data_IF_772734216076
#
_entry.id   IF_772734216076
#
_cell.length_a   1.000
_cell.length_b   1.000
_cell.length_c   1.000
_cell.angle_alpha   90.00
_cell.angle_beta   90.00
_cell.angle_gamma   90.00
#
_symmetry.space_group_name_H-M   'P 1'
#
loop_
_entity.id
_entity.type
_entity.pdbx_description
1 polymer ?
#
# COMPACT_ATOMS: atom_id res chain seq x y z
N UNK A 1 1.47 1.77 -25.27
CA UNK A 1 2.87 1.74 -25.60
C UNK A 1 3.23 2.76 -26.67
N UNK A 2 2.88 2.63 -28.07
CA UNK A 2 3.54 4.13 -29.18
C UNK A 2 2.79 5.48 -28.50
N UNK A 3 1.89 5.31 -28.46
CA UNK A 3 0.99 6.40 -27.69
C UNK A 3 2.13 7.34 -26.35
N UNK A 4 2.21 6.11 -25.45
CA UNK A 4 3.14 6.71 -24.30
C UNK A 4 4.37 6.55 -24.27
N UNK A 5 4.90 5.68 -25.23
CA UNK A 5 6.22 6.29 -25.79
C UNK A 5 6.88 7.60 -25.92
N UNK A 6 5.78 8.12 -26.75
CA UNK A 6 6.03 9.85 -27.31
C UNK A 6 5.51 10.79 -26.14
N UNK A 7 4.81 10.24 -25.17
CA UNK A 7 4.79 11.01 -23.49
C UNK A 7 5.61 10.90 -22.79
N UNK A 8 6.79 10.03 -22.61
CA UNK A 8 8.24 9.20 -22.11
C UNK A 8 9.12 10.50 -22.85
N UNK A 9 9.20 10.41 -24.22
CA UNK A 9 10.24 10.52 -25.02
C UNK A 9 9.95 12.23 -24.77
N UNK A 10 8.94 12.65 -24.95
CA UNK A 10 8.21 14.38 -24.68
C UNK A 10 8.69 14.64 -23.40
N UNK A 11 8.22 13.74 -21.81
CA UNK A 11 8.92 14.17 -20.89
C UNK A 11 10.16 14.30 -20.63
N UNK A 12 10.94 13.70 -21.29
CA UNK A 12 12.54 14.08 -21.90
C UNK A 12 13.28 12.52 -20.82
N UNK A 13 12.31 11.91 -20.06
CA UNK A 13 12.45 9.99 -19.08
C UNK A 13 13.48 9.65 -20.54
N UNK A 14 13.50 9.66 -21.54
CA UNK A 14 13.90 9.08 -22.78
C UNK A 14 14.79 9.50 -23.81
N UNK A 15 15.89 9.29 -24.54
CA UNK A 15 15.71 9.55 -26.25
C UNK A 15 15.54 7.99 -27.32
N UNK A 16 15.70 8.42 -28.40
CA UNK A 16 14.86 7.73 -29.15
C UNK A 16 14.05 8.22 -29.87
N UNK A 17 13.11 7.66 -30.92
CA UNK A 17 13.74 5.75 -31.56
C UNK A 17 15.11 6.08 -32.39
N UNK A 18 16.01 5.30 -31.80
CA UNK A 18 16.68 4.38 -32.50
C UNK A 18 16.52 3.84 -33.51
N UNK A 19 17.10 3.26 -34.82
CA UNK A 19 16.71 2.61 -35.71
C UNK A 19 17.46 0.89 -36.30
N UNK A 20 17.85 1.31 -35.47
CA UNK A 20 19.45 0.33 -35.70
C UNK A 20 19.90 -0.09 -34.43
N UNK A 21 20.82 -1.75 -34.09
CA UNK A 21 21.20 -1.62 -32.91
C UNK A 21 22.46 -0.95 -33.16
N UNK A 22 23.61 -0.62 -34.22
CA UNK A 22 24.36 -0.28 -34.68
C UNK A 22 24.37 1.20 -34.09
N UNK A 23 22.79 2.05 -34.56
CA UNK A 23 22.87 3.31 -34.24
C UNK A 23 22.95 3.55 -32.83
N UNK A 24 22.36 2.50 -31.71
CA UNK A 24 22.42 2.13 -30.31
C UNK A 24 23.87 2.10 -30.19
N UNK A 25 25.28 1.55 -30.69
CA UNK A 25 26.40 0.98 -30.69
C UNK A 25 27.19 2.32 -30.53
N UNK A 26 27.32 2.97 -31.47
CA UNK A 26 27.62 4.43 -32.31
C UNK A 26 27.40 5.00 -31.26
N UNK A 27 26.58 5.36 -30.12
CA UNK A 27 26.27 6.21 -29.69
C UNK A 27 26.53 6.20 -27.88
N UNK A 28 26.59 4.59 -27.66
CA UNK A 28 27.18 4.32 -26.71
C UNK A 28 28.38 4.00 -26.64
N UNK A 29 29.39 4.32 -27.93
CA UNK A 29 30.64 4.26 -27.80
C UNK A 29 31.07 2.53 -27.52
N UNK A 30 29.76 1.51 -27.30
CA UNK A 30 30.35 0.32 -27.17
C UNK A 30 29.50 -0.66 -27.67
N UNK A 31 29.43 -1.74 -28.07
CA UNK A 31 28.74 -3.11 -28.47
C UNK A 31 28.37 -3.83 -27.39
N UNK A 32 28.95 -3.67 -25.73
CA UNK A 32 28.40 -4.26 -25.05
C UNK A 32 27.50 -3.45 -23.91
N UNK A 33 26.63 -3.55 -24.35
CA UNK A 33 25.07 -3.69 -24.31
C UNK A 33 24.24 -4.73 -24.04
N UNK A 34 23.07 -4.51 -23.21
CA UNK A 34 22.09 -5.38 -23.11
C UNK A 34 20.64 -5.04 -23.17
N UNK A 35 19.65 -5.17 -24.65
CA UNK A 35 18.25 -4.41 -25.00
C UNK A 35 17.40 -5.69 -23.66
N UNK A 36 16.13 -4.67 -23.46
CA UNK A 36 15.50 -4.65 -22.17
C UNK A 36 14.46 -4.95 -22.78
N UNK A 37 13.40 -6.43 -23.09
CA UNK A 37 11.76 -6.15 -24.36
C UNK A 37 11.06 -5.34 -23.16
N UNK A 38 10.35 -4.85 -23.98
CA UNK A 38 9.10 -3.82 -22.81
C UNK A 38 8.15 -4.33 -23.32
N UNK A 39 7.02 -4.59 -22.25
CA UNK A 39 5.39 -5.42 -22.63
C UNK A 39 4.63 -4.60 -21.85
N UNK A 40 3.02 -4.68 -22.57
CA UNK A 40 2.22 -4.24 -21.49
C UNK A 40 1.67 -4.76 -20.89
N UNK A 41 1.33 -4.20 -19.66
CA UNK A 41 0.39 -5.12 -18.37
C UNK A 41 -1.02 -4.08 -18.83
N UNK A 42 -2.19 -4.23 -18.65
CA UNK A 42 -3.77 -3.95 -17.98
C UNK A 42 -4.17 -4.41 -16.79
N UNK A 43 -4.14 -3.47 -15.69
CA UNK A 43 -4.31 -3.30 -14.47
C UNK A 43 -5.28 -3.07 -13.96
N UNK A 44 -5.94 -3.21 -12.61
CA UNK A 44 -7.09 -2.86 -12.03
C UNK A 44 -8.48 -2.73 -12.81
N UNK A 45 -9.89 -2.00 -12.87
CA UNK A 45 -10.97 -2.07 -12.84
C UNK A 45 -10.89 -1.35 -14.76
N UNK A 46 -10.12 0.13 -14.23
CA UNK A 46 -10.32 0.69 -15.76
C UNK A 46 -9.37 0.21 -16.50
N UNK A 47 -8.92 -0.56 -16.58
CA UNK A 47 -8.31 -1.50 -17.16
C UNK A 47 -6.78 -0.66 -17.72
N UNK A 48 -5.96 0.12 -16.33
CA UNK A 48 -5.32 0.70 -17.32
C UNK A 48 -3.86 0.35 -17.34
N UNK A 49 -3.51 1.37 -18.45
CA UNK A 49 -2.29 0.72 -19.27
C UNK A 49 -1.15 1.10 -18.37
N UNK A 50 -0.19 -0.39 -18.04
CA UNK A 50 1.45 -0.27 -17.53
C UNK A 50 2.19 -0.85 -18.15
N UNK A 51 3.33 -0.06 -18.54
CA UNK A 51 4.28 -0.51 -19.25
C UNK A 51 5.57 -0.88 -19.10
N UNK A 52 5.83 -2.12 -19.04
CA UNK A 52 7.24 -2.45 -18.19
C UNK A 52 8.25 -3.01 -19.08
N UNK A 53 9.63 -2.59 -18.73
CA UNK A 53 10.90 -3.50 -19.35
C UNK A 53 10.87 -4.60 -18.55
N UNK A 54 11.30 -6.17 -19.32
CA UNK A 54 11.37 -6.88 -18.94
C UNK A 54 13.17 -7.28 -18.55
N UNK A 55 13.72 -6.50 -17.78
CA UNK A 55 15.17 -6.37 -16.81
C UNK A 55 14.83 -8.04 -16.36
N UNK A 56 14.36 -9.05 -16.51
CA UNK A 56 14.68 -10.59 -15.86
C UNK A 56 15.40 -10.67 -16.99
N UNK A 57 14.65 -10.55 -18.31
CA UNK A 57 14.96 -11.34 -19.59
C UNK A 57 16.31 -10.65 -20.53
N UNK A 58 16.79 -9.37 -19.98
CA UNK A 58 17.84 -8.63 -20.49
C UNK A 58 19.05 -9.24 -19.04
N UNK A 59 18.61 -10.10 -18.09
CA UNK A 59 19.19 -10.58 -16.87
C UNK A 59 19.95 -9.49 -15.77
N UNK A 60 19.93 -7.83 -16.02
CA UNK A 60 20.06 -6.98 -15.72
C UNK A 60 19.37 -6.90 -14.32
N UNK A 61 18.27 -7.16 -13.83
CA UNK A 61 17.60 -7.73 -12.37
C UNK A 61 18.82 -8.96 -11.69
N UNK A 62 19.07 -10.01 -12.10
CA UNK A 62 20.05 -10.76 -11.40
C UNK A 62 21.69 -10.25 -11.56
N UNK A 63 22.59 -8.98 -12.15
CA UNK A 63 23.41 -8.43 -12.17
C UNK A 63 22.94 -7.39 -10.68
N UNK A 64 22.25 -6.87 -10.94
CA UNK A 64 21.79 -6.22 -9.36
C UNK A 64 21.67 -6.79 -8.08
N UNK A 65 22.46 -6.20 -7.18
CA UNK A 65 22.27 -6.27 -5.43
C UNK A 65 22.46 -5.34 -4.97
N UNK A 66 22.16 -5.33 -3.66
CA UNK A 66 21.92 -4.44 -2.77
C UNK A 66 22.32 -4.80 -1.38
N UNK A 67 23.44 -3.92 -0.29
CA UNK A 67 23.64 -4.38 0.35
C UNK A 67 22.73 -3.44 1.22
N UNK A 68 22.00 -2.37 1.15
CA UNK A 68 20.81 -1.82 1.82
C UNK A 68 19.51 -3.03 1.99
N UNK A 69 19.34 -3.03 2.79
CA UNK A 69 17.96 -3.91 3.06
C UNK A 69 16.63 -2.40 2.98
N UNK A 70 15.77 -2.75 2.28
CA UNK A 70 14.27 -1.40 2.28
C UNK A 70 13.45 -1.84 2.95
N UNK A 71 13.39 -1.12 4.43
CA UNK A 71 12.05 -0.94 4.94
C UNK A 71 10.99 0.20 4.39
N UNK A 72 10.03 -0.01 4.42
CA UNK A 72 8.69 0.80 3.91
C UNK A 72 8.03 0.86 5.09
N UNK A 73 6.88 1.86 4.93
CA UNK A 73 6.34 2.39 6.48
C UNK A 73 5.24 2.15 5.82
N UNK A 74 4.60 0.69 6.48
CA UNK A 74 3.58 0.13 5.65
C UNK A 74 1.92 0.61 6.75
N UNK A 75 1.02 -0.36 6.16
CA UNK A 75 -0.50 0.05 7.26
C UNK A 75 -0.10 -0.44 9.10
N UNK A 76 0.53 -1.08 8.93
CA UNK A 76 1.35 -1.36 10.64
C UNK A 76 2.35 -0.59 11.04
N UNK A 77 3.01 -0.08 10.56
CA UNK A 77 3.86 1.16 11.13
C UNK A 77 2.99 2.57 10.87
N UNK A 78 2.12 2.71 9.82
CA UNK A 78 1.04 3.99 10.23
C UNK A 78 0.46 3.78 11.39
N UNK A 79 -0.35 2.69 11.23
CA UNK A 79 -1.32 2.14 12.13
C UNK A 79 -0.25 2.76 14.25
N UNK A 80 0.85 2.09 13.57
CA UNK A 80 2.18 1.88 14.88
C UNK A 80 2.10 3.57 15.56
N UNK A 81 2.45 4.56 14.63
CA UNK A 81 2.55 5.96 14.94
C UNK A 81 1.42 7.21 15.04
N UNK A 82 0.14 6.07 14.99
CA UNK A 82 -1.04 6.86 14.91
C UNK A 82 -1.88 6.68 16.60
N UNK A 83 -1.28 5.42 16.70
CA UNK A 83 -1.55 5.00 17.85
C UNK A 83 -0.24 5.51 19.18
N UNK A 84 1.06 5.50 18.59
CA UNK A 84 1.79 6.29 19.34
C UNK A 84 1.18 8.08 19.60
N UNK A 85 1.04 8.52 18.16
CA UNK A 85 0.29 9.80 18.69
C UNK A 85 -0.84 10.10 19.56
N UNK A 86 -1.95 9.18 19.77
CA UNK A 86 -3.00 9.03 20.11
C UNK A 86 -2.45 8.86 21.70
N UNK A 87 -1.74 8.15 22.13
CA UNK A 87 -0.83 8.50 23.10
C UNK A 87 -0.67 9.54 24.20
N UNK A 88 0.23 9.94 23.18
CA UNK A 88 0.32 11.34 23.44
C UNK A 88 -0.64 12.24 23.18
N UNK A 89 -1.45 12.32 22.75
CA UNK A 89 -2.68 13.06 22.65
C UNK A 89 -3.49 12.91 24.13
N UNK A 90 -3.52 11.91 24.89
CA UNK A 90 -4.27 11.45 25.84
C UNK A 90 -4.21 12.32 26.82
N UNK A 91 -2.52 12.85 27.13
CA UNK A 91 -2.30 13.91 28.58
C UNK A 91 -2.90 15.13 28.29
N UNK A 92 -3.67 15.89 28.15
CA UNK A 92 -4.33 17.50 27.81
C UNK A 92 -3.72 18.22 28.83
N UNK A 93 -2.78 18.09 29.53
CA UNK A 93 -1.97 18.73 30.02
C UNK A 93 -1.00 19.58 29.84
N UNK A 94 0.13 18.38 29.22
CA UNK A 94 1.51 18.57 28.45
C UNK A 94 1.50 17.69 27.33
N UNK A 95 2.22 18.15 26.35
CA UNK A 95 2.89 16.87 25.19
C UNK A 95 4.38 16.11 26.39
N UNK A 96 3.88 14.73 26.30
CA UNK A 96 4.69 13.76 27.02
C UNK A 96 4.78 12.96 25.73
N UNK A 97 6.49 12.60 25.79
CA UNK A 97 7.10 11.66 24.41
C UNK A 97 7.99 10.79 24.98
N UNK A 98 7.60 9.72 25.82
CA UNK A 98 8.90 9.00 25.97
C UNK A 98 9.89 8.11 25.21
N UNK A 99 10.59 8.54 25.40
CA UNK A 99 12.08 8.06 24.25
C UNK A 99 12.09 6.53 24.36
N UNK A 100 13.36 6.02 23.52
CA UNK A 100 13.80 4.72 23.85
C UNK A 100 15.42 4.27 24.65
N UNK A 101 15.66 5.80 24.96
CA UNK A 101 16.58 5.82 26.02
C UNK A 101 15.94 5.47 27.45
N UNK A 102 14.83 5.21 27.44
CA UNK A 102 14.28 5.90 28.83
C UNK A 102 13.95 7.08 29.70
N UNK A 103 14.44 8.41 28.76
CA UNK A 103 13.89 9.62 28.90
C UNK A 103 12.53 10.08 28.29
N UNK A 104 12.13 11.29 28.26
CA UNK A 104 11.00 12.00 28.20
C UNK A 104 11.22 13.38 27.94
N UNK A 105 10.70 13.46 26.86
CA UNK A 105 10.49 14.77 25.98
C UNK A 105 8.99 15.29 26.88
N UNK A 106 9.31 16.58 27.68
CA UNK A 106 8.08 17.08 28.08
C UNK A 106 7.85 18.40 27.01
N UNK A 107 6.56 19.06 26.96
CA UNK A 107 6.09 20.85 26.67
C UNK A 107 5.05 20.67 26.27
N UNK A 108 4.59 22.28 26.71
CA UNK A 108 3.59 23.06 26.82
C UNK A 108 2.53 22.73 25.12
N UNK A 109 1.29 22.35 25.81
CA UNK A 109 0.79 22.59 23.96
C UNK A 109 0.38 24.01 23.81
N UNK A 110 0.23 24.09 22.12
CA UNK A 110 0.37 25.50 21.83
C UNK A 110 -1.66 25.66 22.21
N UNK A 111 -2.05 26.99 22.26
CA UNK A 111 -3.14 27.85 22.37
C UNK A 111 -4.34 26.88 21.47
N UNK A 112 -4.07 26.80 20.07
CA UNK A 112 -4.65 26.06 19.14
C UNK A 112 -4.86 24.35 19.59
N UNK A 113 -3.87 24.25 19.96
CA UNK A 113 -3.95 22.62 19.85
C UNK A 113 -4.87 22.47 21.46
N UNK A 114 -4.73 22.96 22.27
CA UNK A 114 -5.48 22.64 23.49
C UNK A 114 -6.76 22.96 23.37
N UNK A 115 -7.49 23.16 22.17
CA UNK A 115 -9.21 22.87 21.62
C UNK A 115 -9.08 21.85 21.30
N UNK A 116 -8.31 21.03 21.37
CA UNK A 116 -8.45 19.54 20.67
C UNK A 116 -8.33 19.46 19.47
N UNK A 117 -8.09 20.35 18.21
CA UNK A 117 -8.26 20.19 16.98
C UNK A 117 -8.11 18.40 16.32
N UNK A 118 -9.28 18.48 15.58
CA UNK A 118 -9.45 17.32 14.76
C UNK A 118 -8.21 16.85 14.02
N UNK A 119 -6.97 15.86 13.99
CA UNK A 119 -6.26 15.38 13.39
C UNK A 119 -6.80 14.80 11.93
N UNK A 120 -6.13 15.40 10.66
CA UNK A 120 -6.69 14.70 9.32
C UNK A 120 -5.05 14.16 8.75
N UNK A 121 -5.26 14.04 7.24
CA UNK A 121 -4.66 13.43 6.51
C UNK A 121 -4.33 13.30 5.04
N UNK A 122 -3.54 13.13 4.06
CA UNK A 122 -3.45 13.18 2.92
C UNK A 122 -2.57 11.95 2.12
N UNK A 123 -3.02 11.78 1.10
CA UNK A 123 -2.19 10.85 0.34
C UNK A 123 -1.40 11.51 -1.48
N UNK A 124 -0.55 10.93 -2.35
CA UNK A 124 -0.18 11.37 -3.57
C UNK A 124 0.50 10.13 -4.22
N UNK A 125 0.68 9.90 -5.64
CA UNK A 125 0.96 9.05 -6.97
C UNK A 125 1.63 9.52 -7.99
N UNK A 126 2.43 8.55 -8.91
CA UNK A 126 3.18 8.70 -10.01
C UNK A 126 2.66 7.60 -10.92
N UNK A 127 3.46 8.14 -12.73
CA UNK A 127 3.45 6.99 -13.72
C UNK A 127 5.00 7.02 -14.46
N UNK A 128 4.93 6.04 -15.80
CA UNK A 128 3.96 6.01 -16.84
C UNK A 128 4.38 5.10 -17.64
N UNK A 129 4.93 4.92 -18.84
CA UNK A 129 5.53 3.94 -19.81
C UNK A 129 5.89 4.06 -21.44
N UNK A 130 6.75 3.08 -21.94
CA UNK A 130 6.86 3.09 -23.92
C UNK A 130 6.62 1.67 -25.00
N UNK A 131 7.08 1.48 -25.54
CA UNK A 131 6.84 1.11 -26.82
C UNK A 131 5.98 -0.09 -27.20
N UNK A 132 6.04 -0.09 -28.51
CA UNK A 132 4.90 -1.58 -29.94
C UNK A 132 5.43 -1.07 -30.81
N UNK A 133 5.87 -2.16 -31.74
CA UNK A 133 6.00 -2.60 -33.55
C UNK A 133 7.62 -3.19 -33.33
N UNK A 134 7.71 -2.66 -34.68
CA UNK A 134 9.18 -3.13 -35.20
C UNK A 134 10.18 -2.33 -34.63
N UNK A 135 11.59 -3.12 -33.96
CA UNK A 135 12.39 -2.56 -32.88
C UNK A 135 13.05 -1.35 -33.25
N UNK A 136 11.96 -0.26 -32.14
CA UNK A 136 12.56 1.50 -32.25
C UNK A 136 13.29 1.13 -30.77
N UNK A 137 14.75 1.40 -31.18
CA UNK A 137 15.61 1.22 -29.87
C UNK A 137 15.53 2.93 -29.20
N UNK A 138 15.16 2.59 -27.57
CA UNK A 138 15.28 4.11 -26.45
C UNK A 138 16.25 3.40 -25.18
N UNK A 139 16.91 4.89 -25.53
CA UNK A 139 17.67 4.95 -23.80
C UNK A 139 17.31 5.51 -23.11
N UNK A 140 17.30 4.59 -21.82
CA UNK A 140 16.41 5.35 -20.47
C UNK A 140 17.02 6.25 -19.40
N UNK A 141 16.69 7.42 -19.53
CA UNK A 141 16.91 8.58 -18.71
C UNK A 141 17.01 8.80 -17.11
N UNK A 142 15.58 8.20 -16.90
CA UNK A 142 14.91 8.01 -15.21
C UNK A 142 15.28 6.80 -14.77
N UNK A 143 14.59 6.26 -13.91
CA UNK A 143 14.71 4.98 -13.42
C UNK A 143 13.09 4.66 -13.48
N UNK A 144 13.70 3.31 -14.37
CA UNK A 144 12.46 2.83 -15.38
C UNK A 144 11.89 1.54 -14.74
N UNK A 145 10.45 1.39 -15.03
CA UNK A 145 9.83 0.42 -14.34
C UNK A 145 10.00 -1.14 -14.46
N UNK A 146 10.32 -1.72 -13.83
CA UNK A 146 10.79 -3.18 -13.69
C UNK A 146 12.33 -3.78 -13.67
N UNK A 147 12.71 -2.72 -13.30
CA UNK A 147 14.45 -2.51 -12.61
C UNK A 147 13.97 -2.60 -11.26
N UNK A 148 14.78 -3.50 -10.95
CA UNK A 148 15.14 -3.82 -8.92
C UNK A 148 15.73 -2.66 -8.64
N UNK A 149 16.89 -1.89 -9.00
CA UNK A 149 17.78 -1.10 -8.76
C UNK A 149 16.76 0.53 -9.15
N UNK A 150 15.98 0.69 -9.90
CA UNK A 150 14.75 1.26 -9.72
C UNK A 150 14.60 1.55 -8.19
N UNK A 151 13.72 0.53 -8.08
CA UNK A 151 12.95 0.32 -6.64
C UNK A 151 13.59 1.20 -5.95
N UNK A 152 15.17 0.48 -5.46
CA UNK A 152 15.97 1.14 -4.58
C UNK A 152 16.85 2.50 -4.74
N UNK A 153 16.32 2.95 -5.65
CA UNK A 153 16.95 4.17 -5.78
C UNK A 153 16.11 5.74 -5.63
N UNK A 154 15.11 5.04 -5.84
CA UNK A 154 13.97 5.55 -5.97
C UNK A 154 13.03 5.83 -4.50
N UNK A 155 13.19 4.82 -3.42
CA UNK A 155 12.82 5.02 -2.19
C UNK A 155 13.94 5.60 -1.36
N UNK A 156 15.32 5.73 -2.30
CA UNK A 156 16.13 6.35 -1.10
C UNK A 156 15.92 7.51 -1.14
N UNK A 157 15.33 7.85 -2.17
CA UNK A 157 15.38 9.30 -2.60
C UNK A 157 14.22 9.88 -1.66
N UNK A 158 12.97 8.81 -1.94
CA UNK A 158 12.03 9.48 -1.09
C UNK A 158 11.95 9.49 0.24
N UNK A 159 13.08 8.25 0.74
CA UNK A 159 12.96 8.42 2.66
C UNK A 159 14.18 9.58 2.79
N UNK A 160 14.91 10.19 1.86
CA UNK A 160 15.35 11.36 1.86
C UNK A 160 14.74 12.52 2.13
N UNK A 161 13.90 12.77 1.41
CA UNK A 161 12.83 13.85 0.79
C UNK A 161 11.66 13.41 2.74
N UNK A 162 11.59 12.45 2.89
CA UNK A 162 10.38 12.26 4.51
C UNK A 162 11.41 12.61 4.98
N UNK A 163 12.71 12.66 5.29
CA UNK A 163 13.67 12.88 6.42
C UNK A 163 13.33 14.40 6.42
N UNK A 164 13.82 15.05 4.98
CA UNK A 164 13.60 16.77 4.86
C UNK A 164 12.14 16.87 5.67
N UNK A 165 10.88 16.56 5.40
CA UNK A 165 9.77 16.83 5.59
C UNK A 165 9.56 16.05 7.59
N UNK A 166 10.01 15.73 8.28
CA UNK A 166 10.26 15.68 9.58
C UNK A 166 11.21 16.19 10.09
N UNK A 167 12.13 16.23 9.82
CA UNK A 167 13.64 17.47 10.65
C UNK A 167 13.75 18.81 10.26
N UNK A 168 12.96 19.10 9.05
CA UNK A 168 12.79 20.53 8.87
C UNK A 168 11.79 21.22 9.30
N UNK A 169 10.64 20.91 8.63
CA UNK A 169 9.15 21.11 8.96
C UNK A 169 8.13 20.07 9.94
N UNK A 170 8.55 19.72 10.91
CA UNK A 170 8.01 18.62 11.54
C UNK A 170 7.00 17.95 11.33
N UNK A 171 6.79 17.66 9.89
CA UNK A 171 5.62 16.49 9.77
C UNK A 171 5.49 15.35 10.22
N UNK A 172 4.11 15.14 10.51
CA UNK A 172 3.66 13.41 10.88
C UNK A 172 3.77 12.84 9.83
N UNK A 173 4.60 12.28 9.16
CA UNK A 173 4.27 11.60 7.84
C UNK A 173 5.02 10.46 8.33
N UNK A 174 4.39 9.64 6.79
CA UNK A 174 4.93 8.08 6.41
C UNK A 174 5.28 7.83 5.15
N UNK A 175 5.87 6.94 4.02
CA UNK A 175 6.35 7.04 2.91
C UNK A 175 6.56 5.28 2.51
N UNK A 176 6.12 5.50 1.78
CA UNK A 176 5.26 3.33 0.96
C UNK A 176 5.17 4.11 -0.35
N UNK A 177 7.15 3.52 -0.98
CA UNK A 177 6.97 3.67 -2.49
C UNK A 177 6.52 5.17 -3.28
N UNK A 178 5.86 5.23 -3.72
CA UNK A 178 5.34 6.56 -4.42
C UNK A 178 4.31 7.03 -3.29
N UNK A 179 3.26 6.26 -2.46
CA UNK A 179 2.49 6.61 -2.03
C UNK A 179 3.40 7.56 -0.52
N UNK A 180 3.23 8.90 -0.09
CA UNK A 180 3.27 9.51 0.91
C UNK A 180 1.73 10.03 1.69
N UNK A 181 1.92 9.30 2.99
CA UNK A 181 0.79 10.03 4.18
C UNK A 181 1.59 10.92 5.18
N UNK A 182 0.51 12.20 4.84
CA UNK A 182 0.95 13.21 5.89
C UNK A 182 -0.33 13.14 6.24
N UNK A 183 0.02 14.11 7.87
CA UNK A 183 -0.82 13.97 9.32
C UNK A 183 -0.53 15.17 9.62
N UNK A 184 -1.94 16.13 10.12
CA UNK A 184 -1.72 16.86 11.10
C UNK A 184 -3.24 17.49 11.80
N UNK A 185 -2.68 18.50 12.83
CA UNK A 185 -3.87 18.89 13.53
C UNK A 185 -4.55 20.12 12.70
N UNK A 186 -5.87 20.40 12.78
CA UNK A 186 -6.45 21.51 11.82
C UNK A 186 -5.80 22.65 11.44
N UNK A 187 -5.54 23.19 12.19
CA UNK A 187 -5.10 24.84 12.63
C UNK A 187 -3.84 25.04 11.50
N UNK A 188 -2.95 23.73 11.93
CA UNK A 188 -1.65 23.89 10.97
C UNK A 188 -1.72 23.24 9.77
N UNK A 189 -2.52 22.50 8.95
CA UNK A 189 -2.40 21.56 8.24
C UNK A 189 -2.74 22.47 6.51
N UNK A 190 -3.25 23.28 6.73
CA UNK A 190 -3.62 24.21 5.44
C UNK A 190 -2.06 24.93 5.05
N UNK A 191 -0.98 25.00 6.55
CA UNK A 191 0.62 25.63 6.21
C UNK A 191 0.97 24.21 5.65
N UNK A 192 0.69 23.57 6.50
CA UNK A 192 1.76 22.30 6.26
C UNK A 192 1.73 21.79 4.86
N UNK A 193 0.47 21.91 4.16
CA UNK A 193 0.29 21.28 2.93
C UNK A 193 1.24 22.18 2.11
N UNK A 194 0.87 23.63 2.01
CA UNK A 194 1.60 24.86 1.26
C UNK A 194 3.29 24.36 1.11
N UNK A 195 3.45 24.69 2.12
CA UNK A 195 5.30 24.16 2.95
C UNK A 195 5.39 22.72 1.97
N UNK A 196 4.50 21.99 2.06
CA UNK A 196 5.61 20.61 1.49
C UNK A 196 4.97 20.41 0.23
N UNK A 197 4.00 20.94 -0.49
CA UNK A 197 4.06 21.33 -1.81
C UNK A 197 5.11 22.22 -2.21
N UNK A 198 5.72 23.43 -1.66
CA UNK A 198 6.60 23.77 -2.34
C UNK A 198 8.26 23.35 -1.89
N UNK A 199 8.10 22.27 -0.99
CA UNK A 199 9.25 21.50 -0.63
C UNK A 199 9.50 20.88 -2.21
N UNK A 200 8.66 20.00 -2.70
CA UNK A 200 8.42 19.63 -3.58
C UNK A 200 9.10 20.03 -5.20
N UNK A 201 7.94 20.86 -5.06
CA UNK A 201 8.60 21.79 -6.12
C UNK A 201 9.94 22.52 -6.22
N UNK A 202 10.44 22.85 -5.23
CA UNK A 202 11.70 23.13 -5.24
C UNK A 202 12.76 21.55 -5.77
N UNK A 203 12.73 20.70 -5.28
CA UNK A 203 13.57 19.77 -5.29
C UNK A 203 12.77 19.19 -6.93
N UNK A 204 12.42 19.95 -7.83
CA UNK A 204 11.94 19.50 -8.76
C UNK A 204 11.02 18.25 -9.10
N UNK A 205 10.33 18.03 -7.75
CA UNK A 205 9.83 16.61 -7.18
C UNK A 205 8.32 16.66 -7.74
N UNK A 206 8.04 15.98 -8.99
CA UNK A 206 6.37 15.68 -9.44
C UNK A 206 5.75 15.72 -8.81
N UNK A 207 4.52 15.79 -8.63
CA UNK A 207 3.58 15.07 -7.43
C UNK A 207 2.06 15.69 -7.72
N UNK A 208 1.48 14.86 -7.76
CA UNK A 208 -0.59 14.73 -7.82
C UNK A 208 -0.57 16.12 -7.34
N UNK A 209 -1.58 17.47 -7.99
CA UNK A 209 -1.79 18.83 -7.69
C UNK A 209 -3.20 18.84 -7.64
N UNK A 210 -3.69 18.07 -8.20
CA UNK A 210 -5.22 18.22 -8.64
C UNK A 210 -5.80 16.63 -8.38
N UNK A 211 -6.83 16.54 -8.55
CA UNK A 211 -8.16 15.70 -9.17
C UNK A 211 -7.92 14.45 -8.02
N UNK A 212 -8.50 13.35 -8.32
CA UNK A 212 -8.64 11.85 -7.54
C UNK A 212 -7.21 11.63 -6.44
N UNK A 213 -6.29 12.23 -7.10
CA UNK A 213 -5.00 11.68 -7.18
C UNK A 213 -4.45 12.76 -5.87
N UNK A 214 -4.96 13.76 -5.72
CA UNK A 214 -4.90 15.00 -4.39
C UNK A 214 -5.87 14.62 -3.47
N UNK A 215 -5.85 14.20 -1.91
CA UNK A 215 -6.82 13.83 -0.89
C UNK A 215 -6.39 14.97 0.53
N UNK A 216 -7.11 16.22 -0.04
CA UNK A 216 -7.14 17.00 1.13
C UNK A 216 -7.55 16.49 2.63
N UNK A 217 -6.43 17.21 3.22
CA UNK A 217 -6.38 16.74 4.63
C UNK A 217 -7.97 16.69 5.40
N UNK A 218 -8.40 15.62 5.49
CA UNK A 218 -9.52 14.92 6.62
C UNK A 218 -9.39 13.88 7.56
N UNK A 219 -10.28 14.15 8.09
CA UNK A 219 -10.28 12.89 9.40
C UNK A 219 -10.74 12.03 8.76
N UNK A 220 -10.99 11.17 7.75
CA UNK A 220 -11.14 10.01 7.60
C UNK A 220 -10.20 9.87 6.13
N UNK A 221 -8.90 9.33 6.35
CA UNK A 221 -7.54 9.43 5.21
C UNK A 221 -8.16 8.06 4.98
N UNK A 222 -7.66 7.60 3.30
CA UNK A 222 -7.64 6.38 2.80
C UNK A 222 -6.06 6.46 1.77
N UNK A 223 -5.42 5.30 2.42
CA UNK A 223 -3.96 5.40 2.23
C UNK A 223 -3.70 3.69 2.19
N UNK A 224 -2.64 3.28 1.59
CA UNK A 224 -1.91 1.82 1.18
C UNK A 224 -3.36 0.88 0.81
N UNK A 225 -4.54 1.47 0.57
CA UNK A 225 -5.76 -0.12 0.47
C UNK A 225 -6.65 0.13 1.63
N UNK A 226 -6.21 0.85 2.71
CA UNK A 226 -7.25 1.23 4.24
C UNK A 226 -7.80 2.51 4.42
N UNK A 227 -8.11 2.63 4.99
CA UNK A 227 -8.85 3.64 5.69
C UNK A 227 -8.71 4.09 7.32
N UNK A 228 -8.17 4.96 7.35
CA UNK A 228 -8.22 5.63 9.00
C UNK A 228 -8.82 6.76 9.25
N UNK A 229 -9.76 6.68 10.33
CA UNK A 229 -10.57 7.08 11.20
C UNK A 229 -9.34 8.00 12.34
N UNK A 230 -9.31 9.16 11.91
CA UNK A 230 -8.28 10.14 12.80
C UNK A 230 -9.62 11.12 13.98
N UNK A 231 -10.69 11.33 13.76
CA UNK A 231 -11.96 11.71 14.64
C UNK A 231 -11.61 11.49 16.10
N UNK A 232 -11.15 10.10 16.42
CA UNK A 232 -11.10 9.86 17.54
C UNK A 232 -10.03 9.65 18.79
N UNK A 233 -8.68 10.20 17.77
CA UNK A 233 -7.25 9.91 17.89
C UNK A 233 -6.88 10.92 19.14
N UNK A 234 -7.72 11.71 19.90
CA UNK A 234 -7.52 12.63 21.06
C UNK A 234 -8.40 11.56 22.08
N UNK A 235 -9.20 10.88 21.65
CA UNK A 235 -9.88 10.23 23.09
C UNK A 235 -9.09 8.99 23.04
N UNK A 236 -8.01 8.68 22.27
CA UNK A 236 -7.52 7.45 22.84
C UNK A 236 -7.55 5.88 21.45
N UNK A 237 -8.49 6.70 20.81
CA UNK A 237 -9.25 5.43 19.13
C UNK A 237 -8.51 5.60 18.17
N UNK A 238 -7.81 5.39 17.23
CA UNK A 238 -7.78 5.03 15.90
C UNK A 238 -8.72 4.19 15.27
N UNK A 239 -9.45 4.20 14.53
CA UNK A 239 -10.48 3.28 13.63
C UNK A 239 -10.02 3.12 12.38
N UNK A 240 -9.77 1.52 12.02
CA UNK A 240 -8.68 1.40 11.05
C UNK A 240 -10.00 0.21 10.05
N UNK A 241 -10.58 0.97 8.55
CA UNK A 241 -11.57 0.31 8.16
C UNK A 241 -10.95 -0.25 6.63
N UNK A 242 -10.95 -1.45 5.59
CA UNK A 242 -11.06 -1.36 4.44
C UNK A 242 -11.42 0.17 3.55
N UNK A 243 -10.26 0.12 2.49
CA UNK A 243 -10.60 1.04 1.92
C UNK A 243 -12.23 1.01 0.95
N UNK A 244 -13.42 1.96 1.13
CA UNK A 244 -14.79 2.05 0.65
C UNK A 244 -15.03 1.69 -0.77
N UNK A 245 -15.98 0.43 -0.60
CA UNK A 245 -16.28 0.01 -1.98
C UNK A 245 -15.38 -1.58 -1.77
N UNK A 246 -14.47 -2.17 -1.52
CA UNK A 246 -13.34 -3.17 -1.11
C UNK A 246 -14.30 -4.14 -0.54
N UNK A 247 -14.96 -4.13 0.61
CA UNK A 247 -16.00 -5.22 1.30
C UNK A 247 -16.96 -5.35 0.00
N UNK A 248 -17.40 -4.84 -0.40
CA UNK A 248 -18.63 -4.33 -1.12
C UNK A 248 -18.45 -5.19 -2.88
N UNK A 249 -17.03 -5.21 -3.14
CA UNK A 249 -16.49 -5.90 -4.25
C UNK A 249 -16.24 -7.09 -3.98
N UNK A 250 -15.63 -7.81 -2.94
CA UNK A 250 -15.71 -8.68 -2.65
C UNK A 250 -16.90 -9.66 -2.52
N UNK A 251 -18.09 -8.91 -1.71
CA UNK A 251 -19.16 -9.94 -1.36
C UNK A 251 -19.69 -10.13 -2.79
N UNK A 252 -19.70 -8.80 -3.74
CA UNK A 252 -20.60 -9.01 -5.04
C UNK A 252 -19.37 -10.81 -5.91
N UNK A 253 -18.67 -10.55 -5.98
CA UNK A 253 -17.55 -11.69 -6.56
C UNK A 253 -17.76 -13.03 -5.76
N UNK A 254 -17.78 -13.06 -4.08
CA UNK A 254 -18.27 -14.10 -2.89
C UNK A 254 -19.86 -14.48 -3.61
N UNK A 255 -21.01 -13.40 -4.15
CA UNK A 255 -22.53 -13.90 -4.36
C UNK A 255 -22.49 -14.95 -5.45
N UNK A 256 -21.06 -14.49 -6.85
CA UNK A 256 -21.11 -14.70 -7.69
C UNK A 256 -21.06 -16.14 -7.49
N UNK A 257 -20.33 -16.55 -7.29
CA UNK A 257 -19.17 -18.21 -6.73
C UNK A 257 -20.56 -18.68 -6.10
N UNK A 258 -20.95 -18.26 -5.02
CA UNK A 258 -21.84 -18.81 -4.00
C UNK A 258 -23.14 -19.30 -4.96
N UNK A 259 -23.96 -18.59 -5.65
CA UNK A 259 -25.11 -18.61 -6.59
C UNK A 259 -24.92 -19.55 -7.04
N UNK A 260 -23.75 -20.45 -7.68
CA UNK A 260 -23.38 -21.40 -8.33
C UNK A 260 -23.28 -21.16 -9.91
N UNK A 261 -22.92 -20.23 -10.54
CA UNK A 261 -22.00 -19.80 -11.26
C UNK A 261 -20.69 -20.06 -11.55
N UNK A 262 -20.52 -20.38 -12.82
CA UNK A 262 -18.77 -21.15 -13.00
C UNK A 262 -18.27 -19.57 -13.31
N UNK A 263 -16.71 -19.29 -12.70
CA UNK A 263 -15.85 -18.91 -12.85
C UNK A 263 -14.90 -19.00 -12.99
N UNK A 264 -13.78 -17.88 -13.54
CA UNK A 264 -12.22 -18.13 -14.01
C UNK A 264 -11.45 -18.31 -13.10
N UNK A 265 -10.07 -18.78 -13.43
CA UNK A 265 -9.05 -19.14 -12.26
C UNK A 265 -8.29 -17.64 -11.92
N UNK A 266 -8.85 -16.60 -13.11
CA UNK A 266 -8.44 -15.39 -12.64
C UNK A 266 -9.37 -14.71 -11.43
N UNK A 267 -10.30 -14.99 -11.47
CA UNK A 267 -11.68 -14.42 -10.81
C UNK A 267 -11.32 -15.03 -9.45
N UNK A 268 -10.98 -16.35 -9.37
CA UNK A 268 -10.61 -16.79 -8.46
C UNK A 268 -9.22 -16.48 -7.73
N UNK A 269 -8.13 -16.23 -8.25
CA UNK A 269 -7.27 -15.52 -8.23
C UNK A 269 -7.16 -14.39 -7.83
N UNK A 270 -7.76 -13.49 -8.38
CA UNK A 270 -8.02 -11.70 -7.97
C UNK A 270 -8.89 -11.74 -6.28
N UNK A 271 -9.99 -12.67 -6.18
CA UNK A 271 -10.99 -13.27 -5.00
C UNK A 271 -10.09 -13.44 -3.69
N UNK A 272 -9.10 -14.33 -4.08
CA UNK A 272 -7.78 -14.65 -3.13
C UNK A 272 -7.10 -13.56 -2.87
N UNK A 273 -6.70 -12.83 -3.79
CA UNK A 273 -5.77 -11.63 -3.18
C UNK A 273 -6.47 -10.50 -2.56
N UNK A 274 -7.46 -10.45 -3.15
CA UNK A 274 -8.62 -9.41 -1.93
C UNK A 274 -8.74 -9.70 -0.88
N UNK A 275 -9.63 -11.01 -0.20
CA UNK A 275 -9.85 -11.88 0.63
C UNK A 275 -8.27 -11.60 1.96
N UNK A 276 -7.48 -12.13 0.76
CA UNK A 276 -6.04 -12.26 1.44
C UNK A 276 -5.50 -10.18 2.15
N UNK A 277 -5.51 -9.68 1.16
CA UNK A 277 -5.23 -8.33 1.76
C UNK A 277 -6.49 -7.99 2.84
N UNK A 278 -7.71 -7.79 2.79
CA UNK A 278 -9.02 -7.62 3.41
C UNK A 278 -8.95 -8.02 4.47
N UNK A 279 -8.48 -9.27 4.80
CA UNK A 279 -7.98 -10.03 6.44
C UNK A 279 -7.09 -9.64 6.94
N UNK A 280 -6.09 -9.59 6.74
CA UNK A 280 -4.29 -9.67 7.11
C UNK A 280 -4.29 -8.64 7.82
N UNK A 281 -4.97 -6.92 7.29
CA UNK A 281 -4.85 -5.76 7.74
C UNK A 281 -6.00 -5.43 8.77
N UNK A 282 -7.16 -6.04 9.09
CA UNK A 282 -8.40 -5.59 9.34
C UNK A 282 -9.03 -6.44 10.23
N UNK A 283 -9.42 -7.51 9.57
CA UNK A 283 -10.54 -8.63 9.57
C UNK A 283 -9.75 -9.97 10.07
N UNK A 284 -8.30 -9.86 10.57
CA UNK A 284 -7.62 -11.20 10.92
C UNK A 284 -7.65 -12.21 10.78
N UNK A 285 -8.25 -13.24 11.73
CA UNK A 285 -7.94 -14.30 10.28
C UNK A 285 -9.61 -14.90 10.42
N UNK A 286 -10.45 -14.24 10.43
CA UNK A 286 -12.03 -15.27 10.01
C UNK A 286 -11.98 -15.09 8.74
N UNK A 287 -11.63 -14.44 7.42
CA UNK A 287 -11.37 -15.10 6.22
C UNK A 287 -10.41 -16.14 5.80
N UNK A 288 -9.32 -16.13 6.98
CA UNK A 288 -8.36 -17.34 6.77
C UNK A 288 -8.77 -18.35 5.57
N UNK A 289 -9.74 -19.39 6.52
CA UNK A 289 -10.32 -20.41 5.78
C UNK A 289 -11.10 -20.37 4.21
N UNK A 290 -11.74 -18.98 4.01
CA UNK A 290 -12.15 -19.26 2.67
C UNK A 290 -10.81 -18.98 1.83
N UNK A 291 -9.94 -17.81 2.32
CA UNK A 291 -8.66 -17.38 1.60
C UNK A 291 -7.81 -19.23 0.60
N UNK A 292 -8.16 -19.84 2.18
CA UNK A 292 -7.18 -21.30 1.95
C UNK A 292 -7.95 -21.85 1.16
N UNK A 293 -9.23 -22.06 0.59
CA UNK A 293 -9.98 -22.73 -0.24
C UNK A 293 -9.48 -22.86 -1.41
N UNK A 294 -9.76 -21.20 -1.21
CA UNK A 294 -9.18 -20.27 -2.83
C UNK A 294 -7.69 -20.52 -3.73
N UNK A 295 -6.77 -20.68 -2.56
CA UNK A 295 -5.49 -21.17 -2.85
C UNK A 295 -5.03 -22.47 -2.95
N UNK A 296 -6.27 -23.69 -2.82
CA UNK A 296 -6.26 -24.65 -2.76
C UNK A 296 -6.62 -24.75 -4.53
N UNK A 297 -8.28 -24.47 -4.55
CA UNK A 297 -8.41 -24.45 -5.66
C UNK A 297 -7.54 -24.16 -7.16
N UNK A 298 -7.02 -22.96 -6.77
CA UNK A 298 -6.04 -22.18 -7.56
C UNK A 298 -5.13 -23.46 -8.00
N UNK A 299 -4.30 -24.34 -7.00
CA UNK A 299 -2.97 -24.89 -7.27
C UNK A 299 -3.30 -26.07 -7.74
N UNK A 300 -4.58 -27.18 -7.82
CA UNK A 300 -5.01 -28.23 -8.86
C UNK A 300 -5.50 -27.88 -10.08
N UNK A 301 -6.08 -28.52 -10.45
CA UNK A 301 -6.85 -28.73 -11.88
C UNK A 301 -8.45 -28.08 -11.27
N UNK A 302 -8.03 -26.89 -11.83
CA UNK A 302 -9.30 -25.70 -11.89
C UNK A 302 -10.63 -26.05 -12.20
N UNK A 303 -11.56 -25.89 -11.12
CA UNK A 303 -12.97 -26.56 -11.17
C UNK A 303 -13.89 -24.89 -10.43
N UNK A 304 -14.49 -24.50 -11.24
CA UNK A 304 -14.71 -22.54 -10.66
C UNK A 304 -16.36 -23.09 -10.27
N UNK A 305 -17.12 -24.41 -9.93
CA UNK A 305 -18.40 -24.39 -9.86
C UNK A 305 -19.23 -25.66 -8.65
N UNK A 306 -17.33 -25.84 -7.77
CA UNK A 306 -17.58 -26.88 -6.64
C UNK A 306 -18.13 -27.03 -5.61
N UNK A 307 -19.06 -27.84 -4.50
CA UNK A 307 -19.59 -27.67 -3.28
C UNK A 307 -19.05 -26.86 -2.54
N UNK A 308 -17.87 -27.27 -2.22
CA UNK A 308 -17.01 -27.04 -0.83
C UNK A 308 -16.63 -25.16 -1.40
N UNK A 309 -16.35 -24.91 -2.93
CA UNK A 309 -15.95 -23.64 -2.93
C UNK A 309 -17.33 -22.21 -2.80
N UNK A 310 -18.55 -23.14 -2.84
CA UNK A 310 -19.87 -22.43 -2.80
C UNK A 310 -19.91 -22.12 -1.17
N UNK A 311 -19.57 -23.05 -0.66
CA UNK A 311 -19.90 -23.17 0.70
C UNK A 311 -18.70 -22.24 2.11
N UNK A 312 -17.71 -22.06 1.36
CA UNK A 312 -16.58 -21.70 1.64
C UNK A 312 -16.69 -19.98 1.72
N UNK A 313 -17.59 -19.70 -0.01
CA UNK A 313 -18.20 -18.30 -0.42
C UNK A 313 -19.07 -17.80 0.81
N UNK A 314 -20.48 -18.65 0.94
CA UNK A 314 -21.06 -18.86 1.66
C UNK A 314 -20.71 -18.39 3.35
N UNK A 315 -19.85 -18.83 3.51
CA UNK A 315 -19.45 -18.66 4.86
C UNK A 315 -18.51 -17.19 5.20
N UNK A 316 -18.00 -16.92 3.97
CA UNK A 316 -16.97 -15.41 3.86
C UNK A 316 -18.01 -14.47 3.89
N UNK A 317 -19.15 -14.55 3.39
CA UNK A 317 -20.87 -13.42 3.33
C UNK A 317 -20.97 -13.27 4.67
N UNK A 318 -21.61 -14.02 5.44
CA UNK A 318 -22.11 -14.05 6.83
C UNK A 318 -20.95 -13.78 7.21
N UNK A 319 -19.71 -14.04 7.44
CA UNK A 319 -18.72 -13.05 8.12
C UNK A 319 -18.36 -11.52 7.62
N UNK A 320 -18.35 -11.38 6.25
CA UNK A 320 -18.24 -9.69 6.27
C UNK A 320 -19.52 -9.09 6.50
N UNK A 321 -20.78 -9.71 6.42
CA UNK A 321 -21.81 -9.26 6.97
C UNK A 321 -21.74 -8.42 8.58
N UNK A 322 -21.09 -9.42 9.28
CA UNK A 322 -20.72 -8.90 10.63
C UNK A 322 -19.19 -8.27 11.23
N UNK A 323 -18.47 -8.09 10.67
CA UNK A 323 -17.37 -7.28 10.39
C UNK A 323 -17.44 -5.86 11.23
N UNK A 324 -16.59 -5.46 11.86
CA UNK A 324 -16.46 -4.15 12.29
C UNK A 324 -15.04 -3.85 11.93
N UNK A 325 -15.43 -2.23 12.20
CA UNK A 325 -13.82 -1.18 11.94
C UNK A 325 -13.11 -1.62 12.94
N UNK A 326 -11.77 -2.06 12.73
CA UNK A 326 -10.89 -2.57 13.94
C UNK A 326 -10.53 -1.08 14.33
N UNK A 327 -10.97 -1.18 15.85
CA UNK A 327 -10.48 -0.26 16.71
C UNK A 327 -9.13 -0.48 17.67
N UNK A 328 -8.27 0.31 17.48
CA UNK A 328 -7.13 0.51 18.13
C UNK A 328 -6.61 1.49 19.16
N UNK A 329 -6.84 0.96 20.18
CA UNK A 329 -6.68 1.55 21.10
C UNK A 329 -5.66 2.53 21.49
N UNK A 330 -5.12 3.65 22.67
CA UNK A 330 -3.89 4.12 22.24
C UNK A 330 -3.57 3.30 23.85
N UNK A 331 -4.18 2.91 24.38
CA UNK A 331 -3.56 1.89 25.89
C UNK A 331 -3.20 0.68 25.10
N UNK A 332 -2.04 0.27 26.02
CA UNK A 332 -1.80 -1.22 25.87
C UNK A 332 -2.25 -2.21 26.49
N UNK A 333 -3.00 -2.95 26.34
CA UNK A 333 -3.54 -3.84 27.98
C UNK A 333 -2.38 -4.78 27.22
N UNK A 334 -2.64 -6.20 27.96
CA UNK A 334 -1.76 -7.12 28.24
C UNK A 334 -2.44 -8.02 26.86
N UNK A 335 -2.11 -8.93 26.45
CA UNK A 335 -2.70 -9.34 25.05
C UNK A 335 -3.48 -11.03 25.74
N UNK A 336 -4.75 -10.59 25.39
CA UNK A 336 -5.34 -12.14 25.64
C UNK A 336 -4.59 -13.44 24.55
N UNK A 337 -4.24 -14.11 25.93
CA UNK A 337 -3.82 -15.62 24.67
C UNK A 337 -4.55 -16.62 24.38
N UNK A 338 -5.28 -16.68 23.49
CA UNK A 338 -5.65 -17.90 22.73
C UNK A 338 -4.99 -19.34 21.98
N UNK A 339 -4.79 -20.49 23.33
CA UNK A 339 -4.90 -21.73 22.36
C UNK A 339 -5.87 -22.13 21.60
N UNK A 340 -6.03 -22.70 20.48
CA UNK A 340 -6.63 -23.73 19.80
C UNK A 340 -6.36 -24.74 19.59
N UNK A 341 -7.03 -26.03 19.51
CA UNK A 341 -6.91 -27.22 18.43
C UNK A 341 -7.96 -27.86 18.46
N UNK A 342 -7.54 -28.55 17.30
CA UNK A 342 -9.08 -29.25 16.38
C UNK A 342 -8.37 -30.64 15.99
N UNK A 343 -9.74 -31.97 16.08
CA UNK A 343 -9.13 -32.82 15.71
C UNK A 343 -10.31 -33.58 14.92
N UNK A 344 -9.71 -34.55 13.37
CA UNK A 344 -10.87 -34.85 12.67
C UNK A 344 -10.58 -36.05 13.04
N UNK A 345 -12.03 -36.98 13.40
CA UNK A 345 -11.68 -38.32 13.82
C UNK A 345 -13.30 -39.12 13.28
N UNK A 346 -13.25 -40.57 12.32
CA UNK A 346 -14.31 -40.79 12.31
C UNK A 346 -15.47 -40.15 11.34
N UNK A 347 -15.08 -39.26 10.21
CA UNK A 347 -16.09 -38.37 9.88
C UNK A 347 -16.46 -36.93 10.77
N UNK A 348 -16.12 -36.83 11.97
CA UNK A 348 -16.73 -36.00 13.22
C UNK A 348 -15.39 -34.77 13.27
N UNK A 349 -15.26 -33.88 12.88
CA UNK A 349 -14.48 -32.38 13.62
C UNK A 349 -14.85 -31.97 14.78
N UNK A 350 -13.88 -32.03 15.78
CA UNK A 350 -14.47 -31.61 16.75
C UNK A 350 -12.75 -30.16 16.60
N UNK A 351 -13.23 -29.45 17.86
CA UNK A 351 -12.30 -27.94 18.47
C UNK A 351 -12.27 -28.06 19.78
N UNK A 352 -11.21 -26.96 20.17
CA UNK A 352 -11.09 -27.33 21.94
C UNK A 352 -10.39 -25.84 21.89
N UNK A 353 -10.31 -25.05 22.84
CA UNK A 353 -9.80 -23.57 23.17
C UNK A 353 -9.61 -23.50 24.41
N UNK A 354 -8.22 -23.03 24.67
CA UNK A 354 -8.36 -22.39 26.38
C UNK A 354 -8.19 -21.04 25.89
N UNK A 355 -8.53 -19.90 26.84
CA UNK A 355 -8.02 -18.50 26.67
C UNK A 355 -7.66 -17.83 28.04
N UNK A 356 -6.33 -17.62 27.77
CA UNK A 356 -6.03 -17.05 29.00
C UNK A 356 -5.61 -15.93 29.02
N UNK A 357 -6.48 -14.62 29.91
CA UNK A 357 -6.19 -13.55 30.02
C UNK A 357 -5.44 -12.90 30.86
N UNK A 358 -5.06 -11.91 30.80
CA UNK A 358 -3.80 -11.32 32.05
C UNK A 358 -4.42 -9.75 32.89
N UNK A 359 -5.88 -9.39 32.76
CA UNK A 359 -6.34 -8.17 33.38
C UNK A 359 -6.95 -8.25 34.23
#
# INVERSE_FOLDING_TARGET
MKAETAEEVAAGFLTGPYRSEREVSDLLQTDDWSLSPRFLLRQGEDSKIRIIDDFKMSAVNRAFGSSSFLELQDTDYAVGLLRFLSRVLQDRSKVRVPLSDGTTLEGEWSRENAQLPCTLGEDARLEQGIPSGDWEFYLAKSLPFGAAASVYGFNKIALGILHIMIVKFFAIATDFYDDYTIYEFKPAASLLDKVLMRLLDLLGWTYAKAGRKFVAFDSKVVTLGVSLGLGELWSGVLTVENKPGRLEKISQMLRTIASGKDVSRSEVASLHGLLNFAGGLILGFELKPTARMLSRALSGPFLGNTPELKQACALALDVIAQCRPKRCPASISPPIILYTDGAYEKGIGTWGAVLIDEL
#
